data_IF_104815683210
#
_entry.id   IF_104815683210
#
_cell.length_a   1.000
_cell.length_b   1.000
_cell.length_c   1.000
_cell.angle_alpha   90.00
_cell.angle_beta   90.00
_cell.angle_gamma   90.00
#
_symmetry.space_group_name_H-M   'P 1'
#
loop_
_entity.id
_entity.type
_entity.pdbx_description
1 polymer ?
#
# COMPACT_ATOMS: atom_id res chain seq x y z
N UNK A 1 -11.65 -5.11 -5.44
CA UNK A 1 -10.74 -4.83 -4.77
C UNK A 1 -9.71 -3.14 -5.17
N UNK A 2 -9.26 -3.92 -5.85
CA UNK A 2 -8.00 -2.57 -6.48
C UNK A 2 -8.68 -1.17 -6.83
N UNK A 3 -9.74 -1.26 -7.53
CA UNK A 3 -10.58 -0.04 -7.89
C UNK A 3 -11.14 0.82 -6.86
N UNK A 4 -11.72 -0.13 -6.07
CA UNK A 4 -12.28 0.55 -4.61
C UNK A 4 -11.28 1.18 -3.69
N UNK A 5 -9.59 0.36 -3.56
CA UNK A 5 -8.71 0.83 -2.97
C UNK A 5 -8.35 2.29 -3.32
N UNK A 6 -7.88 2.45 -4.62
CA UNK A 6 -7.46 3.79 -5.28
C UNK A 6 -8.84 5.01 -5.40
N UNK A 7 -9.79 4.63 -5.27
CA UNK A 7 -11.03 5.72 -5.16
C UNK A 7 -11.57 6.12 -3.30
N UNK A 8 -10.41 5.07 -2.77
CA UNK A 8 -11.05 5.00 -1.39
C UNK A 8 -12.46 5.00 -0.86
N UNK A 9 -13.10 3.70 -1.87
CA UNK A 9 -13.95 3.57 -1.39
C UNK A 9 -14.29 2.34 -0.15
N UNK A 10 -14.35 2.63 1.02
CA UNK A 10 -14.66 2.14 2.00
C UNK A 10 -15.93 1.06 1.95
N UNK A 11 -17.05 1.63 1.38
CA UNK A 11 -17.78 0.12 1.18
C UNK A 11 -17.70 -0.75 0.56
N UNK A 12 -17.34 -0.51 -0.87
CA UNK A 12 -17.15 -1.56 -1.87
C UNK A 12 -15.39 -2.53 -1.16
N UNK A 13 -14.70 -1.88 -0.49
CA UNK A 13 -13.49 -2.36 0.22
C UNK A 13 -13.86 -3.26 1.08
N UNK A 14 -15.11 -3.09 2.19
CA UNK A 14 -15.23 -4.17 2.83
C UNK A 14 -16.18 -5.12 2.13
N UNK A 15 -17.19 -4.89 1.12
CA UNK A 15 -17.85 -5.76 0.87
C UNK A 15 -16.97 -6.93 -0.07
N UNK A 16 -16.10 -6.50 -0.48
CA UNK A 16 -14.86 -7.38 -1.50
C UNK A 16 -13.89 -8.04 -0.74
N UNK A 17 -13.56 -6.94 0.57
CA UNK A 17 -12.87 -7.85 1.48
C UNK A 17 -13.60 -9.27 2.09
N UNK A 18 -14.61 -9.08 2.66
CA UNK A 18 -16.05 -9.92 3.09
C UNK A 18 -16.07 -11.24 1.95
N UNK A 19 -16.32 -10.72 0.68
CA UNK A 19 -16.03 -12.16 -0.02
C UNK A 19 -15.04 -13.44 -0.28
N UNK A 20 -13.54 -12.59 0.21
CA UNK A 20 -12.69 -13.21 0.43
C UNK A 20 -12.36 -13.96 2.02
N UNK A 21 -13.38 -13.82 2.51
CA UNK A 21 -13.37 -13.85 3.94
C UNK A 21 -12.51 -13.26 4.83
N UNK A 22 -12.01 -12.10 4.67
CA UNK A 22 -11.39 -10.96 5.97
C UNK A 22 -12.37 -10.04 5.85
N UNK A 23 -12.37 -9.81 7.22
CA UNK A 23 -13.28 -8.85 7.67
C UNK A 23 -12.60 -7.37 7.95
N UNK A 24 -10.96 -7.43 8.23
CA UNK A 24 -10.31 -5.92 8.25
C UNK A 24 -9.82 -5.75 6.96
N UNK A 25 -10.98 -4.73 6.66
CA UNK A 25 -10.71 -4.83 4.91
C UNK A 25 -9.39 -3.73 4.52
N UNK A 26 -8.96 -2.45 5.63
CA UNK A 26 -8.10 -1.61 5.58
C UNK A 26 -6.71 -2.59 5.83
N UNK A 27 -6.92 -4.09 6.21
CA UNK A 27 -5.65 -4.42 6.62
C UNK A 27 -5.39 -5.38 5.75
N UNK A 28 -6.79 -5.94 5.09
CA UNK A 28 -6.75 -6.30 4.02
C UNK A 28 -5.72 -5.65 2.59
N UNK A 29 -6.35 -4.41 2.44
CA UNK A 29 -5.62 -3.61 1.26
C UNK A 29 -4.24 -3.35 1.11
N UNK A 30 -4.05 -3.21 3.13
CA UNK A 30 -2.49 -3.12 2.84
C UNK A 30 -1.52 -4.46 2.51
N UNK A 31 -1.58 -5.24 3.08
CA UNK A 31 -1.59 -6.26 2.36
C UNK A 31 -1.55 -7.00 1.43
N UNK A 32 -2.46 -6.29 0.51
CA UNK A 32 -2.78 -6.71 -1.21
C UNK A 32 -1.84 -5.63 -1.98
N UNK A 33 -1.75 -4.63 -1.40
CA UNK A 33 -0.91 -3.42 -2.17
C UNK A 33 0.37 -3.30 -2.16
N UNK A 34 0.81 -4.33 -0.92
CA UNK A 34 2.26 -4.08 0.51
C UNK A 34 2.57 -2.69 0.46
N UNK A 35 1.45 -1.62 1.12
CA UNK A 35 1.64 -0.16 0.69
C UNK A 35 1.10 0.09 2.07
N UNK A 36 1.75 0.97 2.84
CA UNK A 36 0.37 1.67 3.97
C UNK A 36 -0.82 2.04 3.56
N UNK A 37 -1.84 2.35 3.83
CA UNK A 37 -3.12 3.18 3.75
C UNK A 37 -3.67 3.73 4.14
N UNK A 38 -3.04 3.54 5.41
CA UNK A 38 -3.13 4.54 6.76
C UNK A 38 -1.44 4.94 7.29
N UNK A 39 -1.55 5.93 7.15
CA UNK A 39 -0.06 6.56 8.04
C UNK A 39 -0.70 6.37 9.15
N UNK A 40 -0.02 6.22 9.93
CA UNK A 40 -0.36 6.19 11.41
C UNK A 40 0.46 7.76 12.01
N UNK A 41 -0.06 8.42 12.53
CA UNK A 41 0.40 10.10 12.95
C UNK A 41 2.04 9.70 13.41
N UNK A 42 3.04 10.77 12.28
CA UNK A 42 4.36 10.30 12.47
C UNK A 42 4.52 11.35 13.37
N UNK A 43 5.19 11.08 14.21
CA UNK A 43 5.78 11.89 15.62
C UNK A 43 6.78 11.82 15.26
N UNK A 44 7.25 12.71 15.19
CA UNK A 44 8.90 13.07 14.90
C UNK A 44 9.88 13.06 16.02
N UNK A 45 10.49 11.75 16.63
CA UNK A 45 11.16 11.31 17.37
C UNK A 45 12.32 11.46 17.04
N UNK A 46 13.26 12.83 17.79
CA UNK A 46 14.06 13.09 17.22
C UNK A 46 15.53 12.32 18.12
N UNK A 47 15.43 11.46 19.60
CA UNK A 47 15.91 10.68 19.70
C UNK A 47 15.44 9.41 20.71
N UNK A 48 15.73 7.85 19.94
CA UNK A 48 14.74 7.18 20.43
C UNK A 48 15.10 6.76 21.75
N UNK A 49 14.58 6.46 22.78
CA UNK A 49 14.69 6.05 24.11
C UNK A 49 14.57 4.68 24.59
N UNK A 50 14.76 4.03 25.26
CA UNK A 50 14.63 2.53 25.52
C UNK A 50 13.19 2.40 25.29
N UNK A 51 12.26 3.29 26.47
CA UNK A 51 10.92 2.88 26.46
C UNK A 51 10.01 3.54 25.08
N UNK A 52 11.25 4.13 24.08
CA UNK A 52 10.40 4.29 22.71
C UNK A 52 10.37 2.88 21.63
N UNK A 53 11.71 2.31 22.28
CA UNK A 53 12.18 0.99 21.66
C UNK A 53 11.16 0.05 21.97
N UNK A 54 11.10 0.25 22.91
CA UNK A 54 9.88 -1.17 23.31
C UNK A 54 8.71 -0.75 23.58
N UNK A 55 7.94 0.31 22.94
CA UNK A 55 6.48 0.46 22.73
C UNK A 55 6.81 0.18 21.18
N UNK A 56 7.64 0.66 20.34
CA UNK A 56 7.62 0.56 18.77
C UNK A 56 7.92 -1.17 18.44
N UNK A 57 8.48 -1.80 19.25
CA UNK A 57 8.47 -3.25 19.35
C UNK A 57 7.32 -3.65 19.41
N UNK A 58 6.40 -3.30 20.68
CA UNK A 58 4.96 -3.73 21.31
C UNK A 58 4.34 -3.33 19.73
N UNK A 59 4.54 -2.61 19.38
CA UNK A 59 3.33 -1.84 18.26
C UNK A 59 3.77 -2.85 17.10
N UNK A 60 5.10 -3.01 17.00
CA UNK A 60 5.65 -3.86 15.73
C UNK A 60 4.71 -5.38 15.72
N UNK A 61 4.79 -5.83 17.31
CA UNK A 61 3.94 -7.52 16.93
C UNK A 61 2.56 -7.34 16.84
N UNK A 62 2.24 -6.42 17.61
CA UNK A 62 0.59 -6.32 17.39
C UNK A 62 0.40 -6.45 15.93
N UNK A 63 0.92 -5.21 15.17
CA UNK A 63 0.76 -5.04 13.88
C UNK A 63 0.54 -6.45 13.20
N UNK A 64 2.14 -7.08 13.27
CA UNK A 64 2.17 -8.29 12.80
C UNK A 64 1.24 -9.35 13.12
N UNK A 65 0.94 -9.69 14.14
CA UNK A 65 -0.12 -10.22 14.73
C UNK A 65 -1.64 -10.29 13.51
N UNK A 66 -1.96 -9.35 13.67
CA UNK A 66 -3.08 -8.51 12.97
C UNK A 66 -2.67 -9.14 11.81
N UNK A 67 -1.73 -8.56 10.68
CA UNK A 67 -1.35 -9.03 9.18
C UNK A 67 -1.63 -11.09 9.10
N UNK A 68 -0.96 -11.66 10.43
CA UNK A 68 -1.17 -12.72 10.38
C UNK A 68 -2.48 -13.52 10.29
N UNK A 69 -3.61 -13.17 11.18
CA UNK A 69 -4.78 -12.93 11.23
C UNK A 69 -5.39 -12.59 9.91
N UNK A 70 -5.00 -11.79 9.09
CA UNK A 70 -5.34 -11.42 7.99
C UNK A 70 -5.36 -12.04 6.66
N UNK A 71 -4.00 -13.18 6.98
CA UNK A 71 -3.03 -13.78 5.83
C UNK A 71 -4.12 -15.10 5.97
N UNK A 72 -4.39 -15.38 7.42
CA UNK A 72 -4.74 -16.88 7.92
C UNK A 72 -6.23 -16.78 7.32
N UNK A 73 -7.24 -15.71 7.18
CA UNK A 73 -8.28 -15.57 6.64
C UNK A 73 -8.73 -15.41 5.34
N UNK A 74 -8.07 -15.37 4.39
CA UNK A 74 -7.95 -15.37 2.98
C UNK A 74 -7.85 -16.56 2.33
N UNK A 75 -8.39 -17.16 0.96
CA UNK A 75 -8.24 -18.04 0.23
C UNK A 75 -6.91 -18.39 -0.01
N UNK A 76 -6.19 -19.91 0.36
CA UNK A 76 -5.62 -20.27 -0.50
C UNK A 76 -4.83 -19.77 -1.66
N UNK A 77 -5.53 -19.69 -2.81
CA UNK A 77 -5.24 -19.06 -3.50
C UNK A 77 -4.29 -17.46 -4.23
N UNK A 78 -4.78 -16.82 -3.23
CA UNK A 78 -4.41 -15.63 -3.14
C UNK A 78 -3.36 -15.95 -2.18
N UNK A 79 -2.95 -16.22 -1.20
CA UNK A 79 -1.45 -16.38 -0.90
C UNK A 79 -0.45 -16.69 -1.81
N UNK A 80 -0.59 -17.32 -3.04
CA UNK A 80 0.14 -17.85 -3.90
C UNK A 80 0.37 -15.92 -4.64
N UNK A 81 -0.50 -15.39 -5.27
CA UNK A 81 -1.02 -14.23 -5.79
C UNK A 81 -0.14 -13.42 -4.56
N UNK A 82 0.08 -13.30 -3.35
CA UNK A 82 0.46 -12.14 -2.55
C UNK A 82 2.12 -12.66 -2.59
N UNK A 83 2.31 -14.15 -2.89
CA UNK A 83 4.01 -14.90 -2.82
C UNK A 83 4.63 -14.06 -3.71
N UNK A 84 4.16 -14.57 -5.02
CA UNK A 84 4.48 -13.38 -6.34
C UNK A 84 4.95 -11.83 -6.43
N UNK A 85 3.59 -11.37 -5.78
CA UNK A 85 3.75 -9.76 -5.56
C UNK A 85 4.89 -9.58 -4.91
N UNK A 86 5.25 -10.62 -3.52
CA UNK A 86 6.69 -10.30 -2.83
C UNK A 86 8.17 -10.71 -3.39
N UNK A 87 7.86 -11.84 -4.04
CA UNK A 87 8.94 -12.02 -5.11
C UNK A 87 9.78 -10.73 -6.17
N UNK A 88 8.58 -10.28 -6.62
CA UNK A 88 8.87 -9.08 -7.58
C UNK A 88 8.80 -7.60 -7.02
N UNK A 89 8.43 -7.77 -5.59
CA UNK A 89 9.00 -6.64 -4.52
C UNK A 89 10.41 -6.94 -4.67
N UNK A 90 11.12 -8.04 -3.62
CA UNK A 90 12.16 -8.47 -3.86
C UNK A 90 13.28 -8.40 -5.01
N UNK A 91 13.11 -8.45 -6.31
CA UNK A 91 13.39 -8.50 -6.85
C UNK A 91 13.84 -6.59 -7.54
N UNK A 92 12.27 -5.88 -7.56
CA UNK A 92 12.59 -4.83 -7.86
C UNK A 92 13.37 -3.67 -6.87
N UNK A 93 13.63 -4.59 -5.14
CA UNK A 93 14.50 -3.80 -4.51
C UNK A 93 15.71 -3.83 -4.67
N UNK A 94 16.07 -5.02 -5.65
CA UNK A 94 17.92 -5.55 -5.37
C UNK A 94 17.96 -4.64 -6.40
N UNK A 95 16.92 -4.12 -7.39
CA UNK A 95 17.57 -3.67 -8.41
C UNK A 95 17.13 -1.98 -8.36
N UNK A 96 17.22 -1.17 -6.97
CA UNK A 96 17.11 0.14 -6.60
C UNK A 96 16.07 0.35 -6.62
N UNK A 97 15.15 -0.14 -7.02
CA UNK A 97 13.30 0.25 -6.98
C UNK A 97 12.87 0.97 -8.01
N UNK A 98 13.06 0.47 -9.21
CA UNK A 98 13.30 1.68 -10.84
C UNK A 98 11.65 1.59 -10.94
N UNK A 99 10.77 1.01 -10.58
CA UNK A 99 9.03 0.76 -11.25
C UNK A 99 8.33 1.35 -9.92
N UNK A 100 7.12 1.95 -10.31
CA UNK A 100 6.24 2.34 -9.27
C UNK A 100 4.85 1.11 -9.67
N UNK A 101 5.80 -0.01 -8.83
CA UNK A 101 4.80 -1.37 -8.95
C UNK A 101 3.43 -1.13 -8.41
N UNK A 102 3.18 -0.04 -7.40
CA UNK A 102 1.56 0.42 -7.20
C UNK A 102 0.56 0.68 -8.24
N UNK A 103 1.16 1.70 -9.01
CA UNK A 103 0.30 2.08 -10.27
C UNK A 103 0.52 1.22 -11.54
N UNK A 104 1.80 -0.07 -11.63
CA UNK A 104 1.67 -0.92 -12.64
C UNK A 104 0.04 -2.04 -12.28
N UNK A 105 0.12 -2.40 -11.01
CA UNK A 105 -1.00 -3.03 -10.45
C UNK A 105 -1.91 -2.99 -10.76
N UNK A 106 -2.02 -1.50 -10.09
CA UNK A 106 -3.59 -0.92 -10.12
C UNK A 106 -3.90 -1.10 -11.47
N UNK A 107 -3.49 -0.56 -12.74
CA UNK A 107 -3.73 -0.88 -13.96
C UNK A 107 -3.86 -1.96 -14.20
N UNK A 108 -3.02 -3.19 -14.11
CA UNK A 108 -3.26 -4.69 -14.32
C UNK A 108 -4.87 -5.00 -13.84
N UNK A 109 -4.60 -4.70 -12.57
CA UNK A 109 -6.24 -5.28 -11.72
C UNK A 109 -7.22 -4.64 -12.37
N UNK A 110 -7.49 -3.71 -13.15
CA UNK A 110 -8.61 -2.77 -13.26
C UNK A 110 -8.65 -2.67 -14.87
N UNK A 111 -7.62 -3.26 -15.76
CA UNK A 111 -7.93 -3.04 -16.96
C UNK A 111 -9.10 -3.51 -17.68
N UNK A 112 -9.66 -4.53 -17.56
CA UNK A 112 -10.80 -4.75 -17.64
C UNK A 112 -12.13 -4.61 -16.99
N UNK A 113 -11.84 -3.51 -16.44
CA UNK A 113 -13.00 -2.67 -15.61
C UNK A 113 -13.09 -1.27 -16.44
N UNK A 114 -12.53 -1.24 -17.25
CA UNK A 114 -12.66 -0.24 -18.17
C UNK A 114 -12.48 -0.32 -19.62
N UNK A 115 -12.95 -1.56 -19.65
CA UNK A 115 -13.05 -2.21 -21.46
C UNK A 115 -14.37 -1.49 -22.22
N UNK A 116 -13.85 -0.88 -23.13
CA UNK A 116 -14.88 -0.03 -24.07
C UNK A 116 -15.67 -0.79 -24.99
N UNK A 117 -16.28 -2.35 -24.71
CA UNK A 117 -16.68 -3.05 -25.87
C UNK A 117 -17.95 -2.62 -26.57
N UNK A 118 -19.01 -1.31 -25.62
CA UNK A 118 -20.06 -0.94 -26.12
C UNK A 118 -19.68 0.58 -25.80
N UNK A 119 -20.94 1.98 -27.16
CA UNK A 119 -20.83 2.99 -27.51
C UNK A 119 -21.04 3.31 -25.65
N UNK A 120 -22.07 2.98 -25.12
CA UNK A 120 -22.92 3.52 -24.12
C UNK A 120 -21.46 3.14 -22.49
N UNK A 121 -20.83 2.43 -22.76
CA UNK A 121 -20.03 1.81 -21.83
C UNK A 121 -18.45 2.92 -22.06
N UNK A 122 -18.51 3.15 -23.27
CA UNK A 122 -17.49 4.15 -22.99
C UNK A 122 -17.45 5.61 -22.83
N UNK A 123 -18.94 5.60 -22.80
CA UNK A 123 -18.84 7.26 -22.54
C UNK A 123 -18.43 7.14 -21.06
N UNK A 124 -19.10 6.32 -20.18
CA UNK A 124 -18.83 6.25 -18.72
C UNK A 124 -17.56 6.18 -18.13
N UNK A 125 -16.63 5.11 -18.76
CA UNK A 125 -15.71 4.69 -18.66
C UNK A 125 -14.33 5.57 -19.05
N UNK A 126 -14.26 6.05 -19.81
CA UNK A 126 -13.63 6.88 -20.28
C UNK A 126 -13.41 8.26 -19.00
N UNK A 127 -14.21 8.99 -18.66
CA UNK A 127 -14.12 10.08 -17.44
C UNK A 127 -13.52 9.21 -15.95
N UNK A 128 -14.38 7.84 -16.45
CA UNK A 128 -13.85 7.30 -14.64
C UNK A 128 -12.09 6.61 -14.87
N UNK A 129 -11.66 6.16 -16.22
CA UNK A 129 -10.27 5.91 -16.39
C UNK A 129 -9.40 7.30 -16.35
N UNK A 130 -9.56 7.76 -16.44
CA UNK A 130 -9.32 9.61 -16.60
C UNK A 130 -9.01 9.87 -14.98
N UNK A 131 -10.02 10.21 -14.35
CA UNK A 131 -10.41 10.20 -12.92
C UNK A 131 -9.42 8.99 -11.89
N UNK A 132 -9.46 8.27 -12.76
CA UNK A 132 -8.33 6.60 -12.43
C UNK A 132 -6.81 7.27 -12.69
N UNK A 133 -6.47 7.40 -13.46
CA UNK A 133 -5.22 7.95 -13.78
C UNK A 133 -4.90 9.09 -12.83
N UNK A 134 -5.90 9.90 -12.86
CA UNK A 134 -5.56 11.47 -12.56
C UNK A 134 -4.75 11.31 -10.75
N UNK A 135 -5.82 10.18 -10.04
CA UNK A 135 -5.81 9.50 -9.00
C UNK A 135 -4.19 9.14 -8.27
N UNK A 136 -3.78 8.41 -9.78
CA UNK A 136 -2.56 7.48 -9.27
C UNK A 136 -1.61 8.46 -9.76
N UNK A 137 -0.96 9.68 -10.21
CA UNK A 137 -0.67 10.58 -10.79
C UNK A 137 -0.47 11.81 -9.61
N UNK A 138 -1.66 11.63 -8.88
CA UNK A 138 -1.29 12.41 -7.70
C UNK A 138 -1.03 12.02 -6.94
N UNK A 139 -0.91 10.64 -6.40
CA UNK A 139 -0.75 10.01 -5.30
C UNK A 139 1.26 10.08 -5.54
N UNK A 140 1.41 9.81 -6.98
CA UNK A 140 2.81 9.73 -6.98
C UNK A 140 3.36 10.90 -6.74
N UNK A 141 2.86 12.14 -6.67
CA UNK A 141 3.69 13.19 -6.70
C UNK A 141 3.67 13.55 -5.24
N UNK A 142 2.48 13.15 -4.39
CA UNK A 142 2.06 13.24 -2.99
C UNK A 142 3.46 12.46 -2.28
N UNK A 143 3.91 11.15 -2.71
CA UNK A 143 5.08 9.93 -2.39
C UNK A 143 6.49 11.02 -2.76
N UNK A 144 6.63 11.58 -3.80
CA UNK A 144 7.73 12.32 -4.12
C UNK A 144 7.53 13.48 -3.34
N UNK A 145 6.97 14.54 -2.96
CA UNK A 145 6.62 15.06 -2.16
C UNK A 145 7.42 15.20 -0.67
N UNK A 146 6.39 13.97 0.00
CA UNK A 146 6.52 12.77 0.58
C UNK A 146 8.83 12.62 0.79
N UNK A 147 9.07 12.33 -0.11
CA UNK A 147 10.46 11.88 -0.19
C UNK A 147 11.44 13.06 0.04
N UNK A 148 10.84 13.51 -0.92
CA UNK A 148 11.77 15.30 -0.66
C UNK A 148 11.45 15.90 0.73
N UNK A 149 10.42 16.20 1.22
CA UNK A 149 10.65 16.63 2.66
C UNK A 149 11.34 15.68 3.94
N UNK A 150 11.52 14.33 3.72
CA UNK A 150 12.37 13.33 4.29
C UNK A 150 13.84 13.45 4.05
N UNK A 151 13.98 13.71 2.87
CA UNK A 151 15.65 14.29 2.73
C UNK A 151 15.98 15.27 3.10
N UNK A 152 15.14 16.74 3.34
CA UNK A 152 15.39 17.71 3.81
C UNK A 152 15.32 17.71 5.04
N UNK A 153 14.39 16.54 6.15
CA UNK A 153 14.34 16.67 7.48
C UNK A 153 15.70 16.28 7.84
N UNK A 154 16.73 14.88 7.10
CA UNK A 154 17.34 14.24 7.37
C UNK A 154 18.46 15.49 6.98
N UNK A 155 18.53 15.59 5.53
CA UNK A 155 20.03 16.78 5.99
C UNK A 155 19.94 18.24 6.59
N UNK A 156 19.14 17.98 7.80
CA UNK A 156 19.03 19.03 8.85
C UNK A 156 19.12 18.10 10.08
N UNK A 157 19.53 16.93 10.20
CA UNK A 157 20.08 16.26 10.91
C UNK A 157 18.61 15.87 12.37
N UNK A 158 17.35 16.61 11.90
CA UNK A 158 16.14 16.22 12.77
C UNK A 158 15.48 14.84 12.83
N UNK A 159 15.67 13.75 11.96
CA UNK A 159 15.03 12.87 11.59
C UNK A 159 16.03 11.88 11.76
N UNK A 160 15.99 10.70 12.81
CA UNK A 160 16.58 9.19 13.38
C UNK A 160 16.38 8.82 11.65
N UNK A 161 17.10 7.87 11.37
CA UNK A 161 17.32 7.14 10.40
C UNK A 161 16.04 6.20 10.05
N UNK A 162 15.24 7.17 9.61
CA UNK A 162 13.68 6.42 9.62
C UNK A 162 13.83 5.61 7.96
N UNK A 163 14.77 5.40 6.84
CA UNK A 163 14.46 5.53 5.98
C UNK A 163 15.05 3.29 6.24
N UNK A 164 15.52 3.45 7.30
CA UNK A 164 16.00 2.24 7.93
C UNK A 164 14.80 1.43 8.79
N UNK A 165 14.35 2.12 9.59
CA UNK A 165 12.82 1.57 9.83
C UNK A 165 11.85 1.22 8.81
N UNK A 166 11.68 1.97 8.05
CA UNK A 166 10.39 2.50 7.16
C UNK A 166 11.04 0.83 5.49
N UNK A 167 12.34 0.22 5.59
CA UNK A 167 12.66 -0.75 4.92
C UNK A 167 12.75 -1.75 5.67
N UNK A 168 12.72 -2.02 6.86
CA UNK A 168 12.23 -2.77 7.80
C UNK A 168 10.99 -3.11 8.28
N UNK A 169 9.78 -2.13 7.66
CA UNK A 169 8.56 -2.32 8.19
C UNK A 169 8.46 -2.81 6.67
N UNK A 170 8.84 -2.05 5.56
CA UNK A 170 8.53 -2.52 4.25
C UNK A 170 8.99 -4.24 4.06
N UNK A 171 9.37 -4.74 4.54
CA UNK A 171 9.86 -6.16 4.49
C UNK A 171 9.29 -7.20 5.11
N UNK A 172 8.38 -6.84 6.47
CA UNK A 172 7.40 -7.76 6.92
C UNK A 172 5.91 -7.54 6.50
N UNK A 173 5.93 -6.93 5.20
CA UNK A 173 4.43 -6.90 4.25
C UNK A 173 5.33 -7.44 3.20
#
# INVERSE_FOLDING_TARGET
MWKAIIFNDHENMKKYSRELGVENHILFAEVLTQAPLRTHGFKLITKLTEEDEKRMTEFARDRFDSIMDCIQSMPRSLLLVLRNLNTIRSISHDHGSPIDRYSVLARMATQKTYSHDSLTNRMVNIPLWMYFEFLLGFQRICRWFRSLTLKILQNFGLAPDIEKFMSEMNFAL
#
